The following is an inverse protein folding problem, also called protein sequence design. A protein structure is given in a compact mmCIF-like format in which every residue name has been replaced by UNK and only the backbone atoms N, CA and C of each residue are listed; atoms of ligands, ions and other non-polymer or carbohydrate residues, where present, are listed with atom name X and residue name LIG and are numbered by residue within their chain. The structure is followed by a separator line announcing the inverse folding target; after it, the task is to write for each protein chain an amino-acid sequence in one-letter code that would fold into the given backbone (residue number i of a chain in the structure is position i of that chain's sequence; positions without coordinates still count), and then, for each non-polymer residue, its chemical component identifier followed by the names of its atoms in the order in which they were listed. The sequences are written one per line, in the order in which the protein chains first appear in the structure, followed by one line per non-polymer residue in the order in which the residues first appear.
data_IF_421623592091
#
_entry.id   IF_421623592091
#
_cell.length_a   1.000
_cell.length_b   1.000
_cell.length_c   1.000
_cell.angle_alpha   90.00
_cell.angle_beta   90.00
_cell.angle_gamma   90.00
#
_symmetry.space_group_name_H-M   'P 1'
#
loop_
_entity.id
_entity.type
_entity.pdbx_description
1 polymer ?
#
# COMPACT_ATOMS: atom_id res chain seq x y z
N UNK A 1 14.64 -24.67 -20.96
CA UNK A 1 14.51 -25.07 -19.67
C UNK A 1 13.23 -24.98 -19.09
N UNK A 2 12.00 -26.02 -18.72
CA UNK A 2 10.61 -26.07 -18.78
C UNK A 2 10.06 -25.41 -17.58
N UNK A 3 9.15 -24.87 -17.93
CA UNK A 3 8.57 -23.57 -16.75
C UNK A 3 7.99 -24.50 -15.26
N UNK A 4 8.46 -24.08 -14.71
CA UNK A 4 8.40 -24.38 -13.11
C UNK A 4 7.13 -23.66 -12.80
N UNK A 5 5.91 -24.12 -13.22
CA UNK A 5 4.47 -23.65 -12.35
C UNK A 5 5.27 -23.37 -11.07
N UNK A 6 5.37 -22.50 -10.37
CA UNK A 6 5.18 -22.18 -9.03
C UNK A 6 3.78 -22.84 -8.61
N UNK A 7 4.01 -24.16 -7.24
CA UNK A 7 3.14 -24.54 -6.83
C UNK A 7 1.77 -23.33 -6.03
N UNK A 8 0.76 -23.59 -5.46
CA UNK A 8 0.23 -22.68 -4.92
C UNK A 8 0.84 -22.12 -4.04
N UNK A 9 0.82 -21.20 -3.66
CA UNK A 9 2.03 -20.12 -2.64
C UNK A 9 1.11 -20.44 -0.96
N UNK A 10 2.04 -20.54 -0.22
CA UNK A 10 1.55 -21.16 1.11
C UNK A 10 1.29 -19.70 1.94
N UNK A 11 0.53 -19.56 2.06
CA UNK A 11 -0.82 -18.10 3.08
C UNK A 11 -0.18 -17.98 4.57
N UNK A 12 0.98 -19.22 4.58
CA UNK A 12 1.10 -18.83 5.90
C UNK A 12 2.96 -18.52 5.66
N UNK A 13 3.44 -18.94 5.08
CA UNK A 13 5.10 -17.65 4.79
C UNK A 13 4.79 -16.52 4.65
N UNK A 14 6.30 -15.95 5.46
CA UNK A 14 6.49 -14.29 5.61
C UNK A 14 6.73 -13.72 4.85
N UNK A 15 7.28 -14.29 3.78
CA UNK A 15 7.74 -13.60 2.64
C UNK A 15 6.12 -13.31 1.92
N UNK A 16 5.70 -14.29 1.11
CA UNK A 16 4.43 -14.19 0.68
C UNK A 16 3.73 -13.17 1.68
N UNK A 17 3.67 -12.84 2.67
CA UNK A 17 2.48 -11.68 3.72
C UNK A 17 3.19 -10.65 3.73
N UNK A 18 4.25 -10.86 3.77
CA UNK A 18 5.42 -9.37 3.31
C UNK A 18 5.19 -8.68 2.01
N UNK A 19 5.32 -9.26 1.05
CA UNK A 19 4.53 -8.90 -0.16
C UNK A 19 3.40 -8.73 -0.70
N UNK A 20 2.56 -9.26 -0.02
CA UNK A 20 1.03 -9.23 -0.15
C UNK A 20 0.50 -7.75 0.23
N UNK A 21 1.32 -7.42 1.78
CA UNK A 21 1.15 -6.39 2.61
C UNK A 21 2.12 -4.94 1.52
N UNK A 22 2.62 -4.93 0.49
CA UNK A 22 3.79 -4.07 0.06
C UNK A 22 2.95 -3.91 -1.06
N UNK A 23 1.88 -5.07 -2.01
CA UNK A 23 1.31 -5.05 -2.78
C UNK A 23 -0.37 -4.20 -2.72
N UNK A 24 -0.53 -4.77 -1.32
CA UNK A 24 -1.64 -3.43 -0.97
C UNK A 24 -1.77 -2.20 -0.60
N UNK A 25 -0.26 -1.72 -0.60
CA UNK A 25 -0.03 -0.79 0.02
C UNK A 25 -0.01 0.07 -1.05
N UNK A 26 0.96 -0.53 -2.11
CA UNK A 26 0.80 -0.06 -3.72
C UNK A 26 -0.20 0.31 -4.02
N UNK A 27 -1.15 -0.41 -4.22
CA UNK A 27 -2.74 -0.32 -4.71
C UNK A 27 -3.51 0.29 -4.12
N UNK A 28 -3.44 1.19 -3.03
CA UNK A 28 -4.27 2.09 -1.84
C UNK A 28 -3.65 3.35 -2.56
N UNK A 29 -2.23 3.40 -2.26
CA UNK A 29 -1.14 4.59 -2.80
C UNK A 29 -1.70 5.20 -3.83
N UNK A 30 -1.71 4.40 -5.14
CA UNK A 30 -1.99 4.69 -6.31
C UNK A 30 -3.72 5.13 -6.42
N UNK A 31 -4.32 4.31 -5.61
CA UNK A 31 -6.30 5.23 -5.38
C UNK A 31 -6.20 6.15 -5.13
N UNK A 32 -5.09 6.08 -4.00
CA UNK A 32 -4.93 7.82 -3.37
C UNK A 32 -4.65 8.73 -4.38
N UNK A 33 -3.34 8.57 -4.75
CA UNK A 33 -2.63 9.48 -5.76
C UNK A 33 -3.68 9.75 -6.97
N UNK A 34 -4.65 9.05 -7.67
CA UNK A 34 -5.28 9.40 -8.60
C UNK A 34 -6.65 9.91 -7.88
N UNK A 35 -7.14 9.47 -7.09
CA UNK A 35 -8.79 10.28 -6.02
C UNK A 35 -7.80 11.70 -6.46
N UNK A 36 -7.07 12.09 -5.06
CA UNK A 36 -6.23 13.62 -4.22
C UNK A 36 -6.18 13.85 -5.43
N UNK A 37 -5.27 13.74 -6.57
CA UNK A 37 -4.84 14.63 -7.96
C UNK A 37 -6.09 15.10 -8.80
N UNK A 38 -7.17 13.97 -9.05
CA UNK A 38 -8.27 14.22 -9.54
C UNK A 38 -9.35 15.33 -8.89
N UNK A 39 -9.42 15.31 -7.55
CA UNK A 39 -10.16 16.18 -6.58
C UNK A 39 -9.90 17.35 -6.76
N UNK A 40 -7.98 17.83 -6.56
CA UNK A 40 -7.56 18.98 -6.48
C UNK A 40 -7.76 19.90 -7.65
N UNK A 41 -7.40 18.94 -8.86
CA UNK A 41 -7.56 18.84 -10.35
C UNK A 41 -8.79 19.97 -10.53
N UNK A 42 -9.92 18.84 -10.04
CA UNK A 42 -11.41 19.22 -10.35
C UNK A 42 -12.03 20.48 -9.56
N UNK A 43 -11.24 20.52 -8.19
CA UNK A 43 -11.43 21.99 -7.63
C UNK A 43 -10.76 23.24 -7.96
N UNK A 44 -9.63 22.95 -8.85
CA UNK A 44 -9.23 24.54 -9.54
C UNK A 44 -10.12 24.86 -10.86
N UNK A 45 -10.81 23.74 -10.90
CA UNK A 45 -11.53 23.77 -12.53
C UNK A 45 -13.21 24.35 -12.26
N UNK A 46 -13.91 23.80 -11.18
CA UNK A 46 -15.05 24.20 -10.50
C UNK A 46 -14.81 24.81 -9.71
N UNK A 47 -15.82 26.13 -9.46
CA UNK A 47 -15.90 27.29 -8.53
C UNK A 47 -16.03 25.83 -6.94
N UNK A 48 -14.84 26.95 -5.97
CA UNK A 48 -14.84 26.08 -4.60
C UNK A 48 -15.68 24.75 -4.22
N UNK A 49 -15.12 23.85 -4.13
CA UNK A 49 -15.99 22.83 -3.08
C UNK A 49 -15.83 23.60 -1.78
N UNK A 50 -16.64 23.26 -0.93
CA UNK A 50 -16.80 23.84 0.65
C UNK A 50 -15.82 23.48 1.33
N UNK A 51 -15.33 24.71 1.58
CA UNK A 51 -14.05 25.67 2.20
C UNK A 51 -13.41 24.51 2.95
N UNK A 52 -12.25 23.40 3.19
CA UNK A 52 -11.61 23.13 3.90
C UNK A 52 -11.92 21.30 4.32
N UNK A 53 -13.33 20.49 3.34
CA UNK A 53 -13.62 19.37 3.34
C UNK A 53 -12.44 18.96 2.61
N UNK A 54 -11.95 18.99 1.52
CA UNK A 54 -11.31 18.44 0.89
C UNK A 54 -9.45 18.64 1.12
N UNK A 55 -9.07 19.13 2.03
CA UNK A 55 -8.40 18.77 3.07
C UNK A 55 -8.17 17.82 4.26
N UNK A 56 -9.60 17.82 4.55
CA UNK A 56 -9.55 17.09 6.03
C UNK A 56 -9.85 15.41 5.20
N UNK A 57 -10.86 15.56 4.02
CA UNK A 57 -10.35 14.28 3.67
C UNK A 57 -9.28 13.61 3.31
N UNK A 58 -8.10 14.70 2.76
CA UNK A 58 -7.20 14.24 1.90
C UNK A 58 -6.11 13.73 3.10
N UNK A 59 -6.32 14.78 4.35
CA UNK A 59 -5.30 14.42 5.26
C UNK A 59 -5.47 13.28 6.25
N UNK A 60 -7.14 12.47 6.48
CA UNK A 60 -7.63 11.87 7.06
C UNK A 60 -6.85 9.98 6.35
N UNK A 61 -7.19 10.12 5.09
CA UNK A 61 -6.95 9.52 4.60
C UNK A 61 -4.75 8.91 3.78
N UNK A 62 -4.51 10.23 4.04
CA UNK A 62 -3.03 10.15 3.85
C UNK A 62 -2.70 9.34 5.19
N UNK A 63 -3.18 9.86 6.48
CA UNK A 63 -2.97 9.28 7.86
C UNK A 63 -3.12 7.38 7.78
N UNK A 64 -4.33 7.08 7.53
CA UNK A 64 -4.72 5.70 6.69
C UNK A 64 -3.39 4.92 5.92
N UNK A 65 -2.68 6.02 4.75
CA UNK A 65 -1.62 5.04 3.94
C UNK A 65 -0.29 5.21 5.01
N UNK A 66 -0.48 6.18 5.68
CA UNK A 66 1.20 5.92 6.55
C UNK A 66 1.15 5.52 7.77
N UNK A 67 -0.03 4.70 8.00
CA UNK A 67 -0.18 3.82 9.22
C UNK A 67 -0.02 2.67 8.37
N UNK A 68 -0.40 2.35 7.12
CA UNK A 68 -0.03 1.01 5.84
C UNK A 68 1.09 0.88 6.02
N UNK A 69 1.93 1.77 5.56
CA UNK A 69 3.22 1.92 5.29
C UNK A 69 4.32 1.66 6.63
N UNK A 70 4.13 2.39 7.69
CA UNK A 70 4.58 1.50 9.21
C UNK A 70 4.34 0.69 9.16
N UNK A 71 3.18 -0.07 9.04
CA UNK A 71 2.65 -1.86 8.93
C UNK A 71 3.92 -2.29 8.02
N UNK A 72 4.08 -2.41 7.14
CA UNK A 72 5.01 -2.74 6.13
C UNK A 72 6.24 -2.75 6.48
N UNK A 73 6.65 -1.78 6.92
CA UNK A 73 7.84 -1.59 7.37
C UNK A 73 8.27 -2.60 8.79
N UNK A 74 6.95 -2.45 9.87
CA UNK A 74 7.66 -2.91 10.74
C UNK A 74 7.41 -4.41 10.91
N UNK A 75 6.13 -5.02 9.79
CA UNK A 75 6.51 -6.40 9.43
C UNK A 75 7.40 -6.99 8.58
N UNK A 76 8.59 -6.39 8.04
CA UNK A 76 9.54 -6.75 7.44
C UNK A 76 10.32 -8.10 7.80
N UNK A 77 10.42 -8.95 7.00
CA UNK A 77 10.49 -10.94 7.78
C UNK A 77 12.61 -10.30 7.96
N UNK A 78 13.07 -10.62 8.92
CA UNK A 78 14.65 -10.68 8.64
C UNK A 78 15.06 -11.72 8.39
N UNK A 79 16.33 -11.58 8.09
CA UNK A 79 16.96 -12.96 6.77
C UNK A 79 17.48 -13.70 7.70
N UNK A 80 17.77 -14.16 8.92
CA UNK A 80 17.65 -14.95 9.75
C UNK A 80 17.58 -15.95 10.33
N UNK A 81 16.72 -16.39 9.62
CA UNK A 81 15.57 -17.98 9.91
C UNK A 81 15.98 -19.03 8.98
N UNK A 82 17.49 -18.30 7.70
CA UNK A 82 17.55 -19.45 6.85
C UNK A 82 18.84 -19.95 7.27
N UNK A 83 18.97 -19.30 8.22
CA UNK A 83 20.68 -19.98 8.89
C UNK A 83 20.97 -21.25 9.67
N UNK A 84 19.63 -21.53 9.98
CA UNK A 84 19.95 -22.35 11.21
C UNK A 84 19.35 -24.08 11.05
N UNK A 85 19.20 -24.36 10.04
CA UNK A 85 18.39 -25.37 9.35
C UNK A 85 19.55 -26.05 8.19
N UNK A 86 20.95 -25.54 7.75
CA UNK A 86 21.48 -26.08 7.20
C UNK A 86 22.76 -26.89 7.55
#
# INVERSE_FOLDING_TARGET
MPIRWYGPADPNDPTYRHFERIVNLCLHAGVFAALNSGAWFLQQMRHPLQDGTLPLITGIWFSILAIQLAVVIARRPSATATETDS
#
